data_IF_651185635504
#
_entry.id   IF_651185635504
#
_cell.length_a   1.000
_cell.length_b   1.000
_cell.length_c   1.000
_cell.angle_alpha   90.00
_cell.angle_beta   90.00
_cell.angle_gamma   90.00
#
_symmetry.space_group_name_H-M   'P 1'
#
loop_
_entity.id
_entity.type
_entity.pdbx_description
1 polymer ?
#
# COMPACT_ATOMS: atom_id res chain seq x y z
N UNK A 1 -13.47 3.03 3.62
CA UNK A 1 -13.34 2.11 4.22
C UNK A 1 -13.62 2.43 6.07
N UNK A 2 -12.64 3.13 6.45
CA UNK A 2 -12.48 3.40 7.76
C UNK A 2 -13.94 4.78 8.13
N UNK A 3 -14.11 5.32 7.77
CA UNK A 3 -15.35 6.06 7.72
C UNK A 3 -16.51 5.31 7.98
N UNK A 4 -17.19 4.58 6.90
CA UNK A 4 -18.10 3.96 7.16
C UNK A 4 -18.05 2.78 7.96
N UNK A 5 -16.67 1.95 8.73
CA UNK A 5 -17.01 0.61 9.55
C UNK A 5 -16.60 1.11 10.55
N UNK A 6 -15.54 1.98 11.43
CA UNK A 6 -15.14 2.21 12.67
C UNK A 6 -15.68 3.81 13.27
N UNK A 7 -15.83 4.52 11.68
CA UNK A 7 -16.12 6.06 12.06
C UNK A 7 -17.80 6.24 12.35
N UNK A 8 -18.34 4.80 11.99
CA UNK A 8 -19.62 4.38 12.75
C UNK A 8 -20.76 4.72 11.72
N UNK A 9 -20.81 4.72 10.72
CA UNK A 9 -21.66 5.03 9.65
C UNK A 9 -22.70 4.06 9.84
N UNK A 10 -21.99 2.87 9.21
CA UNK A 10 -22.50 1.29 9.11
C UNK A 10 -23.20 1.19 10.54
N UNK A 11 -22.58 1.10 11.90
CA UNK A 11 -22.83 0.78 12.75
C UNK A 11 -24.85 1.49 13.17
N UNK A 12 -24.12 2.77 13.09
CA UNK A 12 -25.53 3.65 13.34
C UNK A 12 -26.94 3.45 12.49
N UNK A 13 -26.98 3.36 11.09
CA UNK A 13 -27.46 2.34 9.98
C UNK A 13 -28.40 1.57 10.35
N UNK A 14 -29.56 1.85 10.20
CA UNK A 14 -30.69 0.72 10.46
C UNK A 14 -31.08 -0.26 9.17
N UNK A 15 -30.84 -1.61 9.49
CA UNK A 15 -30.86 -2.38 8.68
C UNK A 15 -31.96 -2.80 7.53
N UNK A 16 -31.25 -2.63 6.47
CA UNK A 16 -32.34 -2.90 5.26
C UNK A 16 -33.02 -1.73 4.68
N UNK A 17 -32.30 -0.41 5.22
CA UNK A 17 -32.54 0.51 4.68
C UNK A 17 -32.28 1.25 3.72
N UNK A 18 -32.39 2.39 2.90
CA UNK A 18 -31.63 2.32 1.60
C UNK A 18 -30.16 2.93 2.04
N UNK A 19 -29.98 3.84 3.21
CA UNK A 19 -28.86 3.92 4.15
C UNK A 19 -27.68 3.36 3.71
N UNK A 20 -28.31 2.10 4.51
CA UNK A 20 -27.46 0.79 4.96
C UNK A 20 -26.88 0.48 3.59
N UNK A 21 -27.90 0.22 2.76
CA UNK A 21 -27.67 -0.58 1.42
C UNK A 21 -26.59 0.40 0.81
N UNK A 22 -26.90 1.66 1.12
CA UNK A 22 -25.63 2.30 -0.23
C UNK A 22 -24.52 2.50 0.74
N UNK A 23 -24.56 2.63 1.82
CA UNK A 23 -22.93 2.81 2.99
C UNK A 23 -22.72 1.51 2.45
N UNK A 24 -23.27 -0.03 2.70
CA UNK A 24 -22.79 -1.44 2.54
C UNK A 24 -22.21 -1.18 0.77
N UNK A 25 -22.82 -0.91 0.12
CA UNK A 25 -22.64 -0.69 -1.34
C UNK A 25 -21.29 -0.35 -1.49
N UNK A 26 -21.03 0.95 -0.82
CA UNK A 26 -20.43 2.11 -0.83
C UNK A 26 -18.88 1.10 0.08
N UNK A 27 -18.80 0.37 0.97
CA UNK A 27 -17.68 -0.33 1.60
C UNK A 27 -17.22 -1.12 0.80
N UNK A 28 -18.24 -2.21 -0.05
CA UNK A 28 -17.60 -3.29 -0.77
C UNK A 28 -17.07 -2.59 -1.98
N UNK A 29 -17.60 -1.26 -2.36
CA UNK A 29 -16.72 -1.06 -3.41
C UNK A 29 -15.18 -0.17 -3.34
N UNK A 30 -14.89 0.11 -1.91
CA UNK A 30 -13.51 0.65 -1.78
C UNK A 30 -12.88 -0.65 -1.05
N UNK A 31 -13.95 -2.11 -0.38
CA UNK A 31 -13.05 -2.78 -0.17
C UNK A 31 -11.63 -4.00 -0.79
N UNK A 32 -11.52 -3.71 -1.85
CA UNK A 32 -10.61 -4.03 -2.85
C UNK A 32 -9.56 -3.66 -2.68
N UNK A 33 -9.25 -2.04 -2.79
CA UNK A 33 -8.54 -1.17 -2.40
C UNK A 33 -6.79 -1.95 -1.99
N UNK A 34 -7.06 -2.57 -0.58
CA UNK A 34 -5.98 -3.82 -0.18
C UNK A 34 -5.41 -4.34 -1.50
N UNK A 35 -5.97 -4.84 -1.36
CA UNK A 35 -5.46 -6.50 -2.91
C UNK A 35 -4.83 -5.68 -3.60
N UNK A 36 -5.43 -3.95 -4.11
CA UNK A 36 -4.67 -3.60 -5.76
C UNK A 36 -3.22 -3.31 -5.21
N UNK A 37 -3.41 -2.33 -3.36
CA UNK A 37 -1.65 -2.18 -3.37
C UNK A 37 -0.87 -3.48 -3.42
N UNK A 38 -1.48 -4.09 -2.80
CA UNK A 38 -0.42 -5.38 -2.91
C UNK A 38 -0.18 -6.36 -4.14
N UNK A 39 -1.02 -6.47 -5.28
CA UNK A 39 -1.19 -6.71 -7.15
C UNK A 39 -0.35 -5.78 -7.56
N UNK A 40 -0.27 -4.19 -7.22
CA UNK A 40 0.50 -3.62 -7.75
C UNK A 40 2.20 -4.01 -7.30
N UNK A 41 1.96 -3.80 -5.83
CA UNK A 41 3.35 -4.46 -5.73
C UNK A 41 4.09 -5.52 -6.48
N UNK A 42 3.39 -6.38 -6.63
CA UNK A 42 3.88 -7.56 -7.44
C UNK A 42 3.99 -7.20 -9.58
N UNK A 43 2.89 -6.44 -9.33
CA UNK A 43 3.09 -5.78 -11.00
C UNK A 43 4.33 -5.00 -10.91
N UNK A 44 4.72 -4.33 -10.22
CA UNK A 44 5.83 -3.03 -10.70
C UNK A 44 7.60 -3.83 -10.08
N UNK A 45 7.26 -4.56 -9.02
CA UNK A 45 8.45 -5.25 -8.62
C UNK A 45 8.77 -6.48 -9.12
N UNK A 46 7.95 -6.98 -9.82
CA UNK A 46 8.56 -8.59 -10.29
C UNK A 46 9.33 -8.42 -11.66
N UNK A 47 9.92 -6.78 -12.33
CA UNK A 47 10.85 -6.14 -13.17
C UNK A 47 11.77 -5.45 -12.85
N UNK A 48 11.46 -4.79 -11.45
CA UNK A 48 12.35 -3.75 -10.86
C UNK A 48 13.47 -4.89 -10.16
N UNK A 49 14.61 -3.99 -10.16
CA UNK A 49 16.36 -4.77 -9.17
C UNK A 49 15.92 -4.52 -7.33
N UNK A 50 15.81 -5.40 -6.75
CA UNK A 50 15.96 -5.54 -5.19
C UNK A 50 16.55 -4.68 -4.77
N UNK A 51 16.33 -3.86 -3.76
CA UNK A 51 16.84 -3.28 -2.74
C UNK A 51 16.75 -2.91 -1.50
N UNK A 52 17.21 -3.54 -0.92
CA UNK A 52 17.08 -3.87 0.91
C UNK A 52 16.66 -2.18 1.21
N UNK A 53 17.63 -1.13 0.51
CA UNK A 53 17.61 0.28 1.48
C UNK A 53 16.19 0.79 1.11
N UNK A 54 15.52 0.42 0.58
CA UNK A 54 13.74 0.41 0.50
C UNK A 54 12.95 0.28 1.76
N UNK A 55 13.20 -0.74 1.90
CA UNK A 55 12.06 -1.52 3.37
C UNK A 55 13.13 -0.55 4.42
N UNK A 56 14.19 -0.49 4.59
CA UNK A 56 14.59 0.98 5.48
C UNK A 56 14.39 2.07 5.43
N UNK A 57 14.17 2.55 4.58
CA UNK A 57 13.41 3.62 4.01
C UNK A 57 11.97 3.81 4.69
N UNK A 58 11.00 2.72 4.39
CA UNK A 58 9.75 3.09 5.22
C UNK A 58 9.89 2.59 6.19
N UNK A 59 10.44 1.57 6.42
CA UNK A 59 10.30 1.60 8.37
C UNK A 59 10.83 3.37 8.94
N UNK A 60 11.95 4.02 8.84
CA UNK A 60 12.05 5.03 9.12
C UNK A 60 10.87 5.70 8.93
N UNK A 61 10.25 5.60 7.91
CA UNK A 61 8.86 6.82 7.65
C UNK A 61 7.96 6.50 8.92
N UNK A 62 7.79 5.01 9.28
CA UNK A 62 6.76 4.66 9.59
C UNK A 62 7.06 4.63 11.56
N UNK A 63 8.01 4.98 12.13
CA UNK A 63 9.00 5.02 12.93
C UNK A 63 8.81 6.35 13.22
N UNK A 64 8.82 7.37 12.41
CA UNK A 64 9.09 8.98 12.08
C UNK A 64 7.36 9.45 13.03
N UNK A 65 6.53 8.71 12.17
CA UNK A 65 5.29 8.84 12.34
C UNK A 65 4.74 8.49 13.65
N UNK A 66 5.21 6.98 14.33
CA UNK A 66 4.26 6.35 15.19
C UNK A 66 5.18 7.02 16.71
N UNK A 67 5.93 7.98 16.18
CA UNK A 67 7.00 8.37 17.78
C UNK A 67 6.27 9.86 17.32
N UNK A 68 6.58 10.49 16.36
CA UNK A 68 5.72 12.17 16.64
C UNK A 68 4.21 12.07 16.86
N UNK A 69 3.55 11.17 16.53
CA UNK A 69 2.06 11.48 16.92
C UNK A 69 1.65 11.30 18.32
N UNK A 70 2.16 9.83 18.81
CA UNK A 70 2.44 9.83 20.12
C UNK A 70 2.80 10.46 21.20
N UNK A 71 4.03 10.93 20.97
CA UNK A 71 4.52 12.61 21.67
C UNK A 71 3.58 13.71 21.49
N UNK A 72 3.05 14.13 20.52
CA UNK A 72 1.85 14.83 20.06
C UNK A 72 0.76 14.91 20.95
N UNK A 73 -0.04 13.45 21.28
CA UNK A 73 -1.43 12.90 21.53
C UNK A 73 -0.69 13.02 23.19
N UNK A 74 0.76 12.64 23.82
CA UNK A 74 0.87 12.88 25.03
C UNK A 74 1.01 14.10 25.83
N UNK A 75 1.04 15.37 24.87
CA UNK A 75 1.24 17.00 25.04
C UNK A 75 -0.93 17.30 25.10
N UNK A 76 -0.97 16.73 24.23
CA UNK A 76 -2.40 16.87 24.08
C UNK A 76 -3.43 16.38 24.86
N UNK A 77 -3.30 15.17 24.80
CA UNK A 77 -4.47 14.32 25.55
C UNK A 77 -3.21 13.25 26.60
N UNK A 78 -2.59 13.83 27.77
CA UNK A 78 -1.72 12.88 28.43
C UNK A 78 -2.16 11.69 28.94
N UNK A 79 -3.57 11.64 29.23
CA UNK A 79 -4.09 10.05 29.60
C UNK A 79 -4.83 9.20 28.84
N UNK A 80 -4.05 9.77 27.12
CA UNK A 80 -4.34 8.10 25.98
C UNK A 80 -3.22 7.80 25.95
N UNK A 81 -1.77 8.02 26.63
CA UNK A 81 -0.40 7.70 25.97
C UNK A 81 0.01 7.00 27.32
N UNK A 82 -0.08 5.30 27.51
CA UNK A 82 0.63 4.67 28.15
C UNK A 82 1.95 3.47 27.39
N UNK A 83 2.60 3.22 28.98
CA UNK A 83 4.04 2.60 28.25
C UNK A 83 3.99 1.88 27.49
N UNK A 84 2.57 1.25 26.98
CA UNK A 84 1.98 -0.03 26.20
C UNK A 84 2.52 1.11 24.32
N UNK A 85 1.93 2.06 24.46
CA UNK A 85 1.39 2.99 23.07
C UNK A 85 2.91 3.67 22.97
N UNK A 86 4.38 3.81 23.84
CA UNK A 86 5.38 3.81 24.15
C UNK A 86 6.30 2.56 23.29
N UNK A 87 5.91 1.66 23.80
CA UNK A 87 6.43 0.57 23.13
C UNK A 87 6.39 0.05 21.67
N UNK A 88 5.02 0.52 21.51
CA UNK A 88 4.25 -0.01 20.19
C UNK A 88 4.69 1.24 19.12
N UNK A 89 5.10 2.77 19.59
CA UNK A 89 5.45 3.35 18.54
C UNK A 89 7.31 2.90 18.35
N UNK A 90 7.96 2.49 19.08
CA UNK A 90 9.42 2.30 18.70
C UNK A 90 9.11 1.03 18.31
N UNK A 91 8.63 0.17 18.26
CA UNK A 91 8.57 -1.44 18.03
C UNK A 91 7.38 -1.46 17.22
N UNK A 92 7.10 -0.69 15.84
CA UNK A 92 5.74 -0.64 15.45
C UNK A 92 5.59 -1.88 14.38
N UNK A 93 6.83 -2.38 13.88
CA UNK A 93 6.54 -3.79 13.01
C UNK A 93 6.23 -5.14 13.86
N UNK A 94 6.97 -4.78 14.87
CA UNK A 94 6.60 -5.88 16.02
C UNK A 94 5.41 -6.00 16.49
N UNK A 95 4.99 -5.58 16.98
CA UNK A 95 3.29 -4.84 17.82
C UNK A 95 2.33 -5.02 16.89
N UNK A 96 2.60 -5.22 15.56
CA UNK A 96 1.30 -4.97 14.81
C UNK A 96 0.61 -4.08 14.28
N UNK A 97 1.36 -2.67 15.06
CA UNK A 97 0.41 -1.43 14.62
C UNK A 97 0.10 -1.03 13.73
N UNK A 98 0.38 -1.45 12.82
CA UNK A 98 0.22 -1.20 11.04
C UNK A 98 0.00 -2.93 10.56
N UNK A 99 -1.26 -3.30 10.67
CA UNK A 99 -1.35 -4.97 10.40
C UNK A 99 -0.72 -5.00 8.94
N UNK A 100 -1.11 -4.38 7.79
CA UNK A 100 -0.99 -4.20 6.68
C UNK A 100 1.18 -3.96 6.12
N UNK A 101 1.36 -3.01 6.99
CA UNK A 101 2.77 -3.05 7.30
C UNK A 101 3.54 -3.86 7.61
N UNK A 102 3.14 -4.41 8.66
CA UNK A 102 3.64 -5.43 9.36
C UNK A 102 3.91 -6.88 8.00
N UNK A 103 2.87 -7.04 7.79
CA UNK A 103 2.60 -8.08 6.97
C UNK A 103 2.97 -7.71 5.28
N UNK A 104 3.14 -6.30 4.87
CA UNK A 104 4.14 -6.14 3.83
C UNK A 104 5.78 -6.12 3.87
N UNK A 105 6.18 -5.73 5.14
CA UNK A 105 7.57 -6.43 5.66
C UNK A 105 7.73 -7.64 5.77
N UNK A 106 7.30 -8.76 5.92
CA UNK A 106 7.11 -9.64 5.69
C UNK A 106 7.42 -9.99 3.88
N UNK A 107 6.27 -9.78 3.40
CA UNK A 107 6.18 -10.07 1.76
C UNK A 107 7.64 -9.37 1.33
N UNK A 108 7.62 -8.07 1.69
CA UNK A 108 9.15 -7.33 1.37
C UNK A 108 10.60 -8.45 1.56
N UNK A 109 11.02 -9.22 2.28
CA UNK A 109 11.79 -10.19 2.66
C UNK A 109 11.91 -11.22 1.86
N UNK A 110 10.63 -11.80 1.31
CA UNK A 110 9.91 -13.00 0.26
C UNK A 110 10.54 -12.43 -0.97
N UNK A 111 10.29 -11.13 -1.24
CA UNK A 111 10.60 -10.64 -2.85
C UNK A 111 11.14 -11.20 -3.90
N UNK A 112 12.93 -11.34 -3.29
CA UNK A 112 13.74 -12.02 -3.66
C UNK A 112 13.57 -13.79 -4.50
N UNK A 113 12.80 -14.62 -3.43
CA UNK A 113 12.41 -15.82 -4.20
C UNK A 113 11.08 -15.97 -5.00
N UNK A 114 10.29 -14.75 -4.41
CA UNK A 114 8.95 -14.73 -5.02
C UNK A 114 9.24 -14.13 -6.84
N UNK A 115 10.12 -13.35 -6.90
CA UNK A 115 10.52 -12.72 -8.19
C UNK A 115 11.70 -14.12 -9.04
N UNK A 116 12.39 -14.95 -8.50
CA UNK A 116 12.93 -16.08 -8.58
C UNK A 116 11.93 -17.28 -9.14
N UNK A 117 10.75 -17.42 -8.29
CA UNK A 117 9.21 -18.31 -9.26
C UNK A 117 8.99 -17.44 -10.24
N UNK A 118 8.73 -16.33 -10.36
CA UNK A 118 8.09 -15.65 -11.52
C UNK A 118 9.19 -15.76 -12.36
N UNK A 119 10.43 -15.90 -12.81
CA UNK A 119 11.38 -15.67 -13.93
C UNK A 119 11.36 -17.28 -14.13
N UNK A 120 11.70 -18.40 -13.18
CA UNK A 120 11.79 -19.71 -13.65
C UNK A 120 10.85 -20.43 -13.74
N UNK A 121 9.63 -20.30 -13.76
CA UNK A 121 8.46 -20.91 -13.74
C UNK A 121 8.04 -20.67 -15.56
N UNK A 122 7.82 -21.53 -16.65
CA UNK A 122 7.15 -21.22 -17.37
C UNK A 122 5.44 -20.66 -17.48
N UNK A 123 5.13 -19.73 -18.24
CA UNK A 123 3.48 -19.66 -18.51
C UNK A 123 2.69 -20.47 -17.74
N UNK A 124 2.75 -21.39 -18.44
CA UNK A 124 1.69 -22.41 -18.19
C UNK A 124 1.50 -23.01 -16.92
N UNK A 125 2.88 -23.33 -16.27
CA UNK A 125 3.13 -24.06 -15.14
C UNK A 125 2.93 -23.06 -13.96
N UNK A 126 3.64 -21.70 -14.14
CA UNK A 126 2.83 -20.61 -12.97
C UNK A 126 1.19 -20.46 -12.90
N UNK A 127 1.02 -20.19 -13.94
CA UNK A 127 -1.02 -20.22 -14.46
C UNK A 127 -1.67 -21.79 -13.68
N UNK A 128 -1.26 -22.51 -13.23
CA UNK A 128 -1.90 -23.87 -13.08
C UNK A 128 -1.51 -23.64 -11.38
N UNK A 129 0.03 -23.39 -10.73
CA UNK A 129 0.25 -23.01 -9.48
C UNK A 129 -0.52 -21.85 -9.21
N UNK A 130 -0.72 -21.46 -9.54
CA UNK A 130 -1.50 -19.83 -9.22
C UNK A 130 -3.70 -19.97 -9.03
N UNK A 131 -3.69 -20.79 -9.91
CA UNK A 131 -4.80 -21.33 -10.11
C UNK A 131 -5.08 -22.12 -8.62
N UNK A 132 -4.15 -22.94 -8.21
CA UNK A 132 -4.66 -24.40 -7.31
C UNK A 132 -4.45 -23.76 -6.03
N UNK A 133 -3.33 -22.33 -6.18
CA UNK A 133 -3.14 -21.79 -4.94
C UNK A 133 -4.87 -20.70 -4.86
N UNK A 134 -4.77 -20.00 -5.32
CA UNK A 134 -6.48 -19.63 -5.35
C UNK A 134 -7.26 -20.27 -5.26
N UNK A 135 -7.42 -21.53 -5.73
CA UNK A 135 -8.75 -22.07 -5.68
C UNK A 135 -8.80 -22.66 -3.80
N UNK A 136 -7.74 -23.15 -3.54
CA UNK A 136 -7.51 -23.38 -2.19
C UNK A 136 -7.29 -22.21 -1.22
N UNK A 137 -6.57 -21.67 -1.22
CA UNK A 137 -6.42 -20.22 -0.72
C UNK A 137 -7.91 -19.12 -0.49
N UNK A 138 -8.25 -18.76 -1.99
CA UNK A 138 -9.84 -17.91 -1.94
C UNK A 138 -10.58 -18.76 -2.03
N UNK A 139 -11.16 -19.77 -2.81
CA UNK A 139 -12.53 -19.71 -3.32
C UNK A 139 -13.22 -21.04 -2.19
N UNK A 140 -12.17 -22.03 -2.57
CA UNK A 140 -12.30 -22.66 -0.97
C UNK A 140 -12.42 -22.33 0.43
N UNK A 141 -11.56 -21.42 0.99
CA UNK A 141 -11.55 -21.03 2.44
C UNK A 141 -13.02 -20.28 2.78
N UNK A 142 -12.99 -19.36 1.34
CA UNK A 142 -14.31 -18.37 1.13
C UNK A 142 -16.12 -19.98 1.15
N UNK A 143 -15.90 -20.48 0.72
CA UNK A 143 -17.46 -21.57 0.53
C UNK A 143 -17.38 -22.17 1.98
N UNK A 144 -16.18 -22.47 2.37
CA UNK A 144 -16.34 -23.01 3.89
C UNK A 144 -16.25 -22.60 5.22
N UNK A 145 -16.32 -21.20 4.82
CA UNK A 145 -15.90 -20.39 5.78
C UNK A 145 -14.63 -20.75 7.14
N UNK A 146 -13.70 -20.83 6.18
CA UNK A 146 -12.63 -21.91 7.09
C UNK A 146 -11.59 -20.90 6.93
N UNK A 147 -10.46 -20.85 7.80
CA UNK A 147 -9.41 -19.81 7.57
C UNK A 147 -7.79 -20.98 8.41
N UNK A 148 -8.21 -22.59 7.57
CA UNK A 148 -7.14 -23.24 8.20
C UNK A 148 -5.84 -23.10 8.22
N UNK A 149 -5.02 -22.04 6.40
CA UNK A 149 -4.19 -21.94 6.07
C UNK A 149 -3.62 -20.44 6.68
N UNK A 150 -3.93 -19.84 7.51
CA UNK A 150 -3.86 -18.59 8.00
C UNK A 150 -3.61 -17.50 7.30
N UNK A 151 -4.79 -17.04 6.60
CA UNK A 151 -4.69 -16.06 5.78
C UNK A 151 -5.47 -14.97 6.74
N UNK A 152 -5.60 -15.31 7.50
CA UNK A 152 -6.93 -14.48 8.60
C UNK A 152 -7.86 -13.31 7.67
N UNK A 153 -8.41 -14.15 6.78
CA UNK A 153 -9.76 -13.07 6.14
C UNK A 153 -8.68 -12.07 5.28
N UNK A 154 -7.61 -12.24 4.79
CA UNK A 154 -6.52 -11.48 3.84
C UNK A 154 -5.85 -10.50 4.87
N UNK A 155 -5.93 -10.42 5.97
CA UNK A 155 -4.72 -9.69 6.88
C UNK A 155 -3.40 -10.79 7.22
N UNK A 156 -3.02 -11.12 5.90
CA UNK A 156 -1.82 -12.11 6.45
C UNK A 156 -0.18 -12.13 4.90
N UNK A 157 0.41 -11.65 5.69
CA UNK A 157 1.86 -11.69 4.62
C UNK A 157 1.71 -12.88 3.63
N UNK A 158 1.23 -14.15 3.67
CA UNK A 158 0.78 -14.93 3.25
C UNK A 158 -0.20 -14.55 1.65
N UNK A 159 -1.28 -14.11 2.21
CA UNK A 159 -2.31 -13.24 1.45
C UNK A 159 -1.52 -12.35 0.35
N UNK A 160 -0.81 -11.44 1.43
CA UNK A 160 -0.26 -10.03 0.53
C UNK A 160 0.78 -11.05 -0.41
N UNK A 161 1.59 -12.05 -0.10
CA UNK A 161 2.84 -12.58 -0.86
C UNK A 161 1.69 -13.98 -2.05
N UNK A 162 0.72 -13.91 -2.43
CA UNK A 162 -0.15 -14.73 -3.14
C UNK A 162 -0.94 -13.63 -4.32
N UNK A 163 -1.04 -12.12 -4.04
CA UNK A 163 -1.59 -11.06 -4.60
C UNK A 163 -0.26 -10.63 -4.95
N UNK A 164 0.89 -10.45 -4.59
CA UNK A 164 2.26 -10.39 -5.10
C UNK A 164 2.48 -11.20 -7.03
N UNK A 165 2.40 -12.48 -6.39
CA UNK A 165 2.28 -13.45 -7.60
C UNK A 165 1.52 -13.29 -8.79
N UNK A 166 0.37 -13.32 -8.35
CA UNK A 166 -0.78 -12.57 -9.29
C UNK A 166 -0.55 -11.57 -9.73
N UNK A 167 0.07 -10.15 -9.12
CA UNK A 167 0.37 -8.80 -9.47
C UNK A 167 1.94 -9.37 -10.64
N UNK A 168 2.57 -9.80 -10.91
CA UNK A 168 3.61 -10.34 -11.20
C UNK A 168 3.57 -11.31 -12.05
N UNK A 169 2.79 -12.39 -12.14
CA UNK A 169 1.66 -12.78 -13.27
C UNK A 169 1.34 -12.02 -14.38
N UNK A 170 0.34 -11.24 -14.12
CA UNK A 170 -0.10 -10.02 -14.86
C UNK A 170 0.72 -8.65 -15.83
N UNK A 171 2.27 -8.80 -15.12
CA UNK A 171 3.13 -7.78 -15.57
C UNK A 171 3.54 -8.56 -16.37
N UNK A 172 3.62 -9.77 -16.09
CA UNK A 172 4.63 -10.77 -17.18
C UNK A 172 3.89 -11.50 -18.93
N UNK A 173 2.97 -11.84 -18.34
CA UNK A 173 2.17 -12.09 -19.23
C UNK A 173 0.67 -11.97 -19.39
N UNK A 174 0.17 -10.28 -18.90
CA UNK A 174 -1.03 -9.53 -18.84
C UNK A 174 -0.98 -8.81 -20.18
N UNK A 175 -0.30 -8.81 -21.14
CA UNK A 175 -0.40 -7.88 -22.09
C UNK A 175 -0.89 -7.98 -23.08
N UNK A 176 -2.17 -8.23 -23.19
CA UNK A 176 -2.96 -8.69 -24.10
C UNK A 176 -3.68 -7.66 -24.75
N UNK A 177 -3.25 -7.28 -25.63
CA UNK A 177 -3.57 -6.04 -26.78
C UNK A 177 -5.18 -5.40 -26.86
N UNK A 178 -5.85 -5.83 -26.97
CA UNK A 178 -7.30 -6.26 -27.19
C UNK A 178 -8.17 -5.56 -25.84
N UNK A 179 -8.15 -5.43 -24.67
CA UNK A 179 -8.52 -5.37 -23.92
C UNK A 179 -9.50 -3.63 -23.66
N UNK A 180 -10.33 -2.57 -23.89
CA UNK A 180 -10.56 -1.74 -23.53
C UNK A 180 -11.29 -1.25 -22.01
N UNK A 181 -10.30 0.15 -21.29
CA UNK A 181 -10.60 0.21 -19.95
C UNK A 181 -12.10 -0.06 -19.23
N UNK A 182 -13.12 0.39 -20.37
CA UNK A 182 -14.07 0.18 -19.91
C UNK A 182 -14.43 -1.42 -19.71
N UNK A 183 -14.25 -2.29 -20.03
CA UNK A 183 -14.03 -3.60 -19.94
C UNK A 183 -14.00 -3.79 -18.37
N UNK A 184 -13.00 -3.42 -18.38
CA UNK A 184 -12.17 -3.63 -17.09
C UNK A 184 -12.91 -3.02 -15.74
N UNK A 185 -13.23 -1.83 -15.76
CA UNK A 185 -14.01 -1.58 -14.85
C UNK A 185 -15.73 -1.65 -15.29
N UNK A 186 -16.41 -2.48 -16.18
CA UNK A 186 -17.48 -3.29 -16.00
C UNK A 186 -17.31 -4.30 -15.08
N UNK A 187 -16.26 -5.20 -15.55
CA UNK A 187 -15.83 -6.44 -14.47
C UNK A 187 -15.80 -6.09 -12.93
N UNK A 188 -15.07 -4.39 -12.47
CA UNK A 188 -14.82 -4.14 -11.29
C UNK A 188 -16.28 -4.25 -10.77
N UNK A 189 -17.35 -3.60 -11.60
CA UNK A 189 -18.91 -3.21 -10.75
C UNK A 189 -19.32 -4.15 -10.92
N UNK A 190 -19.30 -4.89 -11.83
CA UNK A 190 -20.07 -6.67 -11.38
C UNK A 190 -19.51 -7.38 -10.70
N UNK A 191 -18.52 -7.45 -10.18
CA UNK A 191 -17.56 -8.08 -8.80
C UNK A 191 -18.27 -6.93 -7.66
N UNK A 192 -17.97 -6.44 -7.37
CA UNK A 192 -18.44 -5.41 -6.40
C UNK A 192 -20.28 -5.52 -6.19
N UNK A 193 -21.23 -5.50 -7.13
CA UNK A 193 -22.68 -5.58 -7.50
C UNK A 193 -23.00 -7.10 -6.70
N UNK A 194 -22.25 -8.29 -7.31
CA UNK A 194 -22.42 -9.76 -6.96
C UNK A 194 -21.75 -9.77 -5.65
N UNK A 195 -20.92 -9.31 -5.23
CA UNK A 195 -20.48 -9.13 -3.44
C UNK A 195 -21.48 -8.81 -2.70
N UNK A 196 -21.65 -6.95 -3.25
CA UNK A 196 -23.01 -6.61 -1.93
C UNK A 196 -24.49 -7.14 -2.16
N UNK A 197 -24.23 -7.99 -3.60
CA UNK A 197 -26.05 -8.72 -3.67
C UNK A 197 -26.03 -10.13 -2.91
N UNK A 198 -24.49 -10.62 -2.75
CA UNK A 198 -24.35 -11.94 -1.90
C UNK A 198 -24.74 -11.66 -0.08
N UNK A 199 -24.15 -10.11 0.00
CA UNK A 199 -24.44 -9.72 1.42
C UNK A 199 -25.77 -9.38 2.02
N UNK A 200 -26.34 -8.90 0.68
CA UNK A 200 -28.17 -8.74 0.73
C UNK A 200 -29.01 -9.86 1.25
N UNK A 201 -28.61 -10.78 0.25
CA UNK A 201 -29.15 -12.51 0.02
C UNK A 201 -29.06 -12.90 1.35
N UNK A 202 -27.84 -13.09 1.56
CA UNK A 202 -27.56 -13.98 3.08
C UNK A 202 -28.22 -13.15 4.42
N UNK A 203 -27.93 -12.25 4.28
CA UNK A 203 -28.81 -11.43 5.20
C UNK A 203 -30.47 -12.14 5.30
N UNK A 204 -31.09 -11.41 4.25
CA UNK A 204 -32.76 -11.79 3.98
C UNK A 204 -32.93 -13.33 4.40
N UNK A 205 -31.97 -14.29 4.02
CA UNK A 205 -32.33 -15.65 4.03
C UNK A 205 -31.93 -16.10 5.51
N UNK A 206 -31.16 -15.40 5.79
CA UNK A 206 -30.73 -15.93 7.52
C UNK A 206 -31.90 -15.31 8.25
N UNK A 207 -32.28 -14.26 8.11
CA UNK A 207 -33.44 -13.24 8.86
C UNK A 207 -34.54 -14.06 8.77
N UNK A 208 -35.35 -14.56 7.29
CA UNK A 208 -36.36 -15.64 7.25
C UNK A 208 -36.49 -16.91 8.03
N UNK A 209 -35.11 -17.22 7.78
CA UNK A 209 -35.12 -18.77 8.36
C UNK A 209 -34.70 -19.12 9.57
N UNK A 210 -33.55 -17.81 10.25
CA UNK A 210 -33.12 -17.97 11.78
C UNK A 210 -33.70 -17.27 12.38
N UNK A 211 -34.55 -16.19 12.01
CA UNK A 211 -35.54 -14.90 12.93
C UNK A 211 -34.17 -13.98 13.02
N UNK A 212 -32.74 -13.77 12.58
CA UNK A 212 -31.62 -12.95 12.91
C UNK A 212 -30.80 -12.99 11.95
N UNK A 213 -30.36 -11.91 11.91
CA UNK A 213 -29.18 -11.66 10.45
C UNK A 213 -27.76 -12.24 11.28
N UNK A 214 -27.26 -13.25 10.12
CA UNK A 214 -26.20 -13.62 10.27
C UNK A 214 -25.77 -14.10 9.13
N UNK A 215 -24.03 -13.75 9.09
CA UNK A 215 -22.95 -13.99 8.25
C UNK A 215 -23.05 -12.92 6.63
N UNK A 216 -23.95 -11.87 6.97
CA UNK A 216 -23.90 -10.78 5.84
C UNK A 216 -22.66 -10.38 5.10
N UNK A 217 -21.36 -10.49 6.42
CA UNK A 217 -19.80 -10.08 5.75
C UNK A 217 -19.18 -11.57 5.20
N UNK A 218 -20.32 -12.67 4.70
CA UNK A 218 -19.70 -13.73 4.37
C UNK A 218 -18.58 -14.26 3.08
N UNK A 219 -19.07 -12.79 1.96
CA UNK A 219 -17.73 -12.32 1.16
C UNK A 219 -17.03 -11.04 1.10
N UNK A 220 -17.77 -10.70 2.43
CA UNK A 220 -16.76 -8.91 2.07
C UNK A 220 -15.40 -9.56 3.04
N UNK A 221 -14.39 -10.06 2.37
CA UNK A 221 -13.42 -10.37 2.87
C UNK A 221 -12.15 -10.07 1.72
N UNK A 222 -11.01 -9.99 1.83
CA UNK A 222 -9.83 -9.81 1.21
C UNK A 222 -9.66 -10.92 0.63
N UNK A 223 -9.80 -12.27 0.96
CA UNK A 223 -9.73 -13.32 0.62
C UNK A 223 -10.43 -13.80 -0.35
N UNK A 224 -11.67 -13.21 -0.86
CA UNK A 224 -12.96 -13.53 -1.42
C UNK A 224 -12.65 -14.02 -2.82
N UNK A 225 -12.77 -14.72 -3.42
CA UNK A 225 -13.23 -14.60 -4.65
C UNK A 225 -13.37 -12.87 -5.62
N UNK A 226 -14.22 -12.52 -5.25
CA UNK A 226 -15.22 -11.72 -5.71
C UNK A 226 -14.63 -10.23 -5.75
N UNK A 227 -14.19 -9.70 -4.37
CA UNK A 227 -13.20 -8.81 -3.91
C UNK A 227 -12.04 -9.07 -4.74
N UNK A 228 -11.12 -10.31 -4.77
CA UNK A 228 -9.70 -10.77 -5.57
C UNK A 228 -10.08 -10.03 -7.05
N UNK A 229 -11.27 -10.82 -7.79
CA UNK A 229 -11.49 -10.43 -9.11
C UNK A 229 -11.74 -8.80 -9.39
N UNK A 230 -12.41 -8.07 -8.52
CA UNK A 230 -12.80 -6.90 -8.67
C UNK A 230 -11.18 -5.99 -8.20
N UNK A 231 -10.34 -6.16 -7.01
CA UNK A 231 -8.99 -5.80 -7.08
C UNK A 231 -8.27 -5.85 -8.94
N UNK A 232 -7.94 -7.36 -9.48
CA UNK A 232 -7.61 -7.66 -10.73
C UNK A 232 -8.20 -6.50 -12.01
N UNK A 233 -9.59 -6.67 -11.40
CA UNK A 233 -10.31 -5.52 -12.64
C UNK A 233 -9.93 -4.36 -12.25
N UNK A 234 -9.60 -4.11 -11.46
CA UNK A 234 -9.56 -2.55 -10.84
C UNK A 234 -7.73 -1.94 -11.73
N UNK A 235 -7.09 -3.18 -11.75
CA UNK A 235 -5.47 -3.01 -11.45
C UNK A 235 -5.30 -2.82 -12.85
N UNK A 236 -5.96 -4.07 -13.58
CA UNK A 236 -6.33 -3.73 -15.10
C UNK A 236 -7.43 -2.36 -16.19
N UNK A 237 -7.66 -2.14 -15.11
CA UNK A 237 -8.47 -0.58 -15.82
C UNK A 237 -7.49 0.23 -15.68
N UNK A 238 -6.71 0.61 -14.42
CA UNK A 238 -5.77 1.35 -13.95
C UNK A 238 -4.33 1.29 -15.45
N UNK A 239 -4.06 0.05 -15.97
CA UNK A 239 -2.65 -0.09 -16.57
C UNK A 239 -3.11 0.23 -18.02
N UNK A 240 -4.63 0.29 -18.25
CA UNK A 240 -4.96 0.27 -19.57
C UNK A 240 -5.64 1.66 -20.06
N UNK A 241 -5.91 2.93 -18.74
CA UNK A 241 -6.12 4.01 -18.85
C UNK A 241 -4.84 4.94 -19.27
N UNK A 242 -5.44 5.86 -20.05
CA UNK A 242 -4.83 6.78 -21.22
C UNK A 242 -4.98 8.43 -20.09
N UNK A 243 -4.16 8.51 -19.57
CA UNK A 243 -4.10 9.89 -18.05
C UNK A 243 -3.83 10.83 -18.77
N UNK A 244 -4.05 12.00 -19.01
CA UNK A 244 -3.89 13.35 -19.24
C UNK A 244 -2.37 14.01 -18.83
N UNK A 245 -1.34 14.80 -19.52
CA UNK A 245 -0.16 15.05 -18.85
C UNK A 245 -0.66 15.95 -17.88
N UNK A 246 -1.47 16.18 -17.20
CA UNK A 246 -1.65 17.21 -16.28
C UNK A 246 -2.07 17.06 -15.09
N UNK A 247 -2.71 15.28 -15.26
CA UNK A 247 -2.91 14.45 -14.65
C UNK A 247 -2.00 13.63 -14.00
N UNK A 248 -1.19 13.38 -14.52
CA UNK A 248 -0.07 12.36 -14.51
C UNK A 248 0.51 13.31 -13.73
N UNK A 249 1.13 14.36 -14.19
CA UNK A 249 1.74 15.37 -13.09
C UNK A 249 1.61 15.70 -11.76
N UNK A 250 0.06 15.45 -11.43
CA UNK A 250 -0.60 16.25 -9.91
C UNK A 250 -0.33 14.57 -9.24
N UNK A 251 -0.63 13.27 -10.20
CA UNK A 251 -0.25 12.16 -9.68
C UNK A 251 1.04 11.60 -9.08
N UNK A 252 2.07 12.19 -9.66
CA UNK A 252 3.48 12.35 -9.59
C UNK A 252 3.84 12.67 -8.15
N UNK A 253 3.33 14.16 -7.64
CA UNK A 253 3.47 14.83 -6.76
C UNK A 253 2.71 14.01 -5.32
N UNK A 254 1.37 13.54 -5.81
CA UNK A 254 0.74 13.14 -4.69
C UNK A 254 0.95 11.81 -4.41
N UNK A 255 1.41 10.77 -5.51
CA UNK A 255 1.71 9.59 -4.83
C UNK A 255 3.23 9.35 -3.53
N UNK A 256 3.91 9.77 -3.73
CA UNK A 256 4.58 9.60 -2.70
C UNK A 256 4.37 9.85 -1.37
N UNK A 257 3.54 10.78 -0.90
CA UNK A 257 2.98 11.02 0.11
C UNK A 257 1.53 10.14 0.63
N UNK A 258 0.87 9.20 -0.50
CA UNK A 258 0.10 8.30 -0.32
C UNK A 258 0.57 7.47 1.16
N UNK A 259 1.66 6.95 1.23
CA UNK A 259 1.79 5.85 2.62
C UNK A 259 1.89 7.10 3.66
N UNK A 260 1.93 8.42 3.80
CA UNK A 260 2.08 9.15 5.24
C UNK A 260 0.57 9.35 5.43
N UNK A 261 -0.48 9.34 4.18
CA UNK A 261 -2.01 9.19 4.63
C UNK A 261 -2.12 8.36 5.41
N UNK A 262 -2.16 7.00 4.73
CA UNK A 262 -2.33 5.70 5.64
C UNK A 262 -1.65 5.59 7.20
N UNK A 263 -0.18 6.12 7.01
CA UNK A 263 0.16 6.38 8.29
C UNK A 263 -0.50 6.96 9.35
N UNK A 264 -0.95 8.50 9.05
CA UNK A 264 -1.74 9.07 10.08
C UNK A 264 -2.95 9.22 9.99
N UNK A 265 -3.62 8.87 9.21
CA UNK A 265 -4.90 8.56 9.37
C UNK A 265 -5.52 7.12 10.55
N UNK A 266 -4.55 5.82 9.85
CA UNK A 266 -5.18 4.74 10.87
C UNK A 266 -4.01 4.79 12.08
N UNK A 267 -3.26 5.32 12.56
CA UNK A 267 -2.96 5.28 14.00
C UNK A 267 -3.56 5.24 14.66
N UNK A 268 -3.00 4.54 15.52
CA UNK A 268 -4.06 3.79 16.45
C UNK A 268 -4.58 5.10 17.38
N UNK A 269 -3.95 5.91 17.94
CA UNK A 269 -4.08 7.19 18.47
C UNK A 269 -5.21 7.95 17.88
N UNK A 270 -4.88 8.41 17.07
CA UNK A 270 -5.34 9.50 16.12
C UNK A 270 -6.81 8.90 15.20
N UNK A 271 -6.53 7.08 15.05
CA UNK A 271 -7.84 6.46 15.36
C UNK A 271 -8.92 6.59 15.90
N UNK A 272 -8.33 6.24 17.28
CA UNK A 272 -9.33 6.14 18.58
C UNK A 272 -9.98 7.57 18.89
N UNK A 273 -9.26 8.48 18.81
CA UNK A 273 -9.47 10.06 19.49
C UNK A 273 -10.15 10.70 18.18
N UNK A 274 -9.82 10.52 16.89
CA UNK A 274 -10.76 11.50 15.68
C UNK A 274 -11.48 10.67 15.21
N UNK A 275 -11.34 9.38 14.88
CA UNK A 275 -12.24 8.99 13.86
C UNK A 275 -13.21 8.30 14.21
N UNK A 276 -12.98 7.39 15.68
CA UNK A 276 -13.74 6.14 15.69
C UNK A 276 -15.37 6.99 16.12
N UNK A 277 -16.35 6.85 15.79
CA UNK A 277 -17.81 6.75 15.95
C UNK A 277 -18.15 8.31 15.84
N UNK A 278 -17.01 8.55 15.33
CA UNK A 278 -17.44 10.62 14.60
C UNK A 278 -18.38 10.88 13.73
N UNK A 279 -18.40 9.91 12.90
CA UNK A 279 -19.21 10.17 11.47
C UNK A 279 -21.02 9.52 11.65
N UNK A 280 -21.20 8.67 12.55
CA UNK A 280 -22.00 7.97 12.59
C UNK A 280 -23.61 8.55 12.72
N UNK A 281 -23.53 9.93 12.80
CA UNK A 281 -24.81 11.10 12.28
C UNK A 281 -24.99 11.15 10.85
N UNK A 282 -23.80 11.02 9.65
CA UNK A 282 -24.26 10.75 8.46
C UNK A 282 -25.59 9.12 7.83
N UNK A 283 -25.34 8.36 8.72
CA UNK A 283 -26.57 7.42 8.67
C UNK A 283 -28.03 7.83 8.63
N UNK A 284 -28.10 9.14 9.48
CA UNK A 284 -28.91 9.99 9.49
C UNK A 284 -29.90 10.46 8.01
N UNK A 285 -28.86 10.92 7.43
CA UNK A 285 -28.76 11.90 6.05
C UNK A 285 -29.37 10.90 5.21
N UNK A 286 -30.30 11.14 3.99
CA UNK A 286 -31.07 10.46 2.95
C UNK A 286 -29.66 10.23 1.71
N UNK A 287 -29.73 8.76 1.45
CA UNK A 287 -28.85 7.85 0.97
C UNK A 287 -27.72 8.68 -0.10
N UNK A 288 -28.09 9.34 -0.68
CA UNK A 288 -27.17 10.18 -1.62
C UNK A 288 -26.32 11.57 -1.23
N UNK A 289 -26.66 12.04 0.10
CA UNK A 289 -26.40 13.33 0.66
C UNK A 289 -25.03 12.40 1.93
N UNK A 290 -25.79 11.12 2.61
CA UNK A 290 -24.92 10.40 2.85
C UNK A 290 -23.83 9.69 2.24
N UNK A 291 -23.93 9.01 1.18
CA UNK A 291 -22.68 9.23 0.47
C UNK A 291 -21.87 10.36 0.12
N UNK A 292 -22.60 11.54 -0.30
CA UNK A 292 -21.35 12.24 -1.07
C UNK A 292 -21.02 12.97 0.67
N UNK A 293 -21.32 12.86 1.90
CA UNK A 293 -20.81 12.93 2.92
C UNK A 293 -19.92 12.20 3.46
N UNK A 294 -19.94 11.35 3.31
CA UNK A 294 -18.71 10.26 3.29
C UNK A 294 -17.37 10.33 2.54
N UNK A 295 -18.20 10.55 1.05
CA UNK A 295 -16.43 11.16 0.00
C UNK A 295 -16.14 12.10 0.31
N UNK A 296 -16.72 13.30 0.84
CA UNK A 296 -16.08 14.51 0.79
C UNK A 296 -15.64 14.58 2.42
N UNK A 297 -16.06 13.41 3.45
CA UNK A 297 -15.06 13.30 4.43
C UNK A 297 -14.08 12.51 4.29
N UNK A 298 -13.71 11.71 3.17
CA UNK A 298 -12.59 10.82 3.42
C UNK A 298 -11.74 12.12 2.22
N UNK A 299 -12.22 13.24 1.33
CA UNK A 299 -11.13 13.84 0.86
C UNK A 299 -10.67 14.89 1.39
N UNK A 300 -11.39 15.43 2.63
CA UNK A 300 -11.01 16.12 3.74
C UNK A 300 -10.16 15.76 4.62
N UNK A 301 -10.00 13.97 4.96
CA UNK A 301 -9.15 13.52 5.56
C UNK A 301 -7.84 13.68 4.50
N UNK A 302 -7.85 12.60 3.69
CA UNK A 302 -6.76 13.04 2.78
C UNK A 302 -6.10 13.80 2.27
N UNK A 303 -6.76 14.96 2.54
CA UNK A 303 -6.01 16.60 1.89
C UNK A 303 -5.36 16.97 3.07
N UNK A 304 -5.55 16.64 4.49
CA UNK A 304 -5.35 17.50 6.02
C UNK A 304 -3.80 16.15 5.68
N UNK A 305 -4.31 15.28 5.65
CA UNK A 305 -2.77 14.06 5.97
C UNK A 305 -2.06 13.99 4.79
N UNK A 306 -2.24 14.54 3.56
CA UNK A 306 -1.20 15.19 2.32
C UNK A 306 -0.38 16.11 2.85
N UNK A 307 -0.98 17.22 3.57
CA UNK A 307 -0.57 18.31 3.84
C UNK A 307 0.72 18.22 4.72
N UNK A 308 0.46 17.50 5.50
CA UNK A 308 1.38 17.14 7.01
C UNK A 308 2.45 16.13 6.50
N UNK A 309 2.50 15.26 5.53
CA UNK A 309 3.05 14.56 4.55
C UNK A 309 3.83 15.53 3.66
N UNK A 310 3.54 15.93 2.95
CA UNK A 310 4.21 17.57 2.62
C UNK A 310 5.36 18.22 3.11
N UNK A 311 4.88 18.95 4.54
CA UNK A 311 5.38 19.03 5.41
C UNK A 311 6.71 18.26 5.87
N UNK A 312 6.93 16.85 5.79
CA UNK A 312 7.27 16.07 6.41
C UNK A 312 8.63 16.01 5.44
N UNK A 313 8.34 15.61 4.04
CA UNK A 313 8.67 15.37 2.85
C UNK A 313 10.10 16.49 3.08
N UNK A 314 9.69 18.04 2.52
CA UNK A 314 10.03 19.04 2.37
C UNK A 314 11.12 19.53 4.04
N UNK A 315 10.94 18.99 4.88
CA UNK A 315 11.94 18.95 6.43
C UNK A 315 13.10 17.79 5.97
N UNK A 316 12.57 16.61 5.77
CA UNK A 316 13.60 15.73 5.63
C UNK A 316 14.77 16.21 4.04
N UNK A 317 13.73 17.12 3.08
CA UNK A 317 14.98 17.20 1.69
C UNK A 317 15.87 18.28 2.38
N UNK A 318 15.51 19.26 3.39
CA UNK A 318 16.07 20.50 4.32
C UNK A 318 16.95 19.79 4.65
N UNK A 319 16.87 18.76 5.75
CA UNK A 319 17.99 18.46 6.35
C UNK A 319 18.99 17.02 5.48
N UNK A 320 18.53 17.03 4.84
CA UNK A 320 19.20 15.90 3.97
C UNK A 320 20.53 16.56 3.15
N UNK A 321 19.66 17.83 2.74
CA UNK A 321 20.41 18.82 2.13
C UNK A 321 21.36 20.09 2.72
N UNK A 322 21.22 19.95 4.21
CA UNK A 322 22.38 20.44 5.34
C UNK A 322 23.43 19.84 5.17
N UNK A 323 23.23 18.65 5.72
CA UNK A 323 24.23 17.15 5.81
C UNK A 323 25.06 17.25 4.37
N UNK A 324 24.64 17.22 3.48
CA UNK A 324 25.08 16.95 2.16
C UNK A 324 26.17 18.07 2.18
N UNK A 325 25.97 19.60 2.66
CA UNK A 325 26.33 20.52 2.59
C UNK A 325 27.38 20.71 3.81
N UNK A 326 26.82 19.99 4.79
CA UNK A 326 27.86 19.85 6.12
C UNK A 326 29.30 18.75 5.68
N UNK A 327 29.14 17.42 4.99
CA UNK A 327 30.37 17.04 4.49
C UNK A 327 30.53 17.14 3.13
N UNK A 328 30.48 18.34 2.37
CA UNK A 328 31.05 18.98 1.12
C UNK A 328 32.17 20.01 1.73
N UNK A 329 31.41 20.83 2.99
CA UNK A 329 32.46 21.50 3.47
C UNK A 329 33.61 20.71 4.47
N UNK A 330 33.24 19.30 5.03
CA UNK A 330 34.65 18.66 5.40
C UNK A 330 35.78 17.91 4.37
N UNK A 331 35.26 18.15 3.16
CA UNK A 331 35.84 17.45 1.82
C UNK A 331 35.89 18.31 1.07
N UNK A 332 36.46 19.35 0.79
CA UNK A 332 36.63 20.66 -0.06
C UNK A 332 37.53 20.08 -1.29
N UNK A 333 38.42 19.50 -1.37
CA UNK A 333 39.57 18.59 -2.80
C UNK A 333 39.37 17.68 -3.01
N UNK A 334 39.12 16.94 -3.04
CA UNK A 334 39.41 15.83 -3.79
C UNK A 334 38.46 15.87 -5.23
N UNK A 335 37.23 15.94 -4.58
CA UNK A 335 36.36 15.62 -5.94
C UNK A 335 36.61 17.01 -7.25
N UNK A 336 37.14 18.15 -6.64
CA UNK A 336 37.32 19.22 -7.70
C UNK A 336 38.79 18.89 -8.51
N UNK A 337 39.64 17.97 -7.59
CA UNK A 337 40.89 17.84 -8.51
C UNK A 337 40.56 16.32 -9.81
N UNK A 338 39.69 15.53 -9.08
CA UNK A 338 39.26 14.28 -10.23
C UNK A 338 38.23 15.05 -11.74
N UNK A 339 37.21 16.18 -11.29
CA UNK A 339 37.07 16.83 -12.21
C UNK A 339 37.76 17.57 -13.03
N UNK A 340 38.41 18.50 -12.58
CA UNK A 340 39.88 18.68 -13.10
C UNK A 340 40.41 18.35 -13.85
N UNK A 341 40.83 17.19 -13.32
CA UNK A 341 41.38 15.91 -14.13
C UNK A 341 40.92 15.49 -15.73
N UNK A 342 39.70 14.85 -15.54
CA UNK A 342 39.02 14.46 -16.50
C UNK A 342 38.56 15.63 -17.57
N UNK A 343 38.09 16.85 -16.91
CA UNK A 343 38.18 18.33 -18.07
C UNK A 343 39.55 18.83 -18.49
N UNK A 344 40.31 18.68 -17.65
CA UNK A 344 41.84 18.41 -18.76
C UNK A 344 42.65 17.24 -19.60
N UNK A 345 41.56 16.02 -19.55
CA UNK A 345 41.85 14.81 -20.29
C UNK A 345 41.05 15.10 -21.58
N UNK A 346 39.75 15.55 -21.28
CA UNK A 346 39.12 15.96 -22.45
C UNK A 346 39.64 17.01 -23.74
N UNK A 347 40.23 17.89 -22.88
CA UNK A 347 40.57 19.04 -24.04
C UNK A 347 41.80 18.35 -24.47
N UNK A 348 42.72 17.52 -24.20
CA UNK A 348 43.94 16.90 -24.86
C UNK A 348 43.67 15.85 -25.94
N UNK A 349 42.20 15.66 -26.10
CA UNK A 349 41.55 14.67 -27.18
C UNK A 349 42.50 13.41 -27.08
N UNK A 350 42.79 12.75 -25.78
CA UNK A 350 43.11 11.22 -25.64
C UNK A 350 42.34 10.37 -25.05
N UNK A 351 41.57 9.86 -25.58
CA UNK A 351 40.47 8.65 -24.28
C UNK A 351 41.11 8.09 -23.63
N UNK A 352 41.24 7.65 -22.04
CA UNK A 352 41.87 6.61 -21.55
C UNK A 352 41.70 5.71 -21.88
N UNK A 353 42.76 4.61 -22.17
CA UNK A 353 42.08 3.35 -22.06
C UNK A 353 41.62 2.88 -21.31
N UNK A 354 40.40 1.91 -21.54
CA UNK A 354 39.77 1.08 -20.52
C UNK A 354 40.54 0.45 -19.20
N UNK A 355 41.33 0.16 -18.94
CA UNK A 355 42.56 -0.20 -17.98
C UNK A 355 42.94 0.39 -17.39
N UNK A 356 42.48 1.83 -17.41
CA UNK A 356 43.28 2.95 -16.36
C UNK A 356 41.24 3.76 -15.60
N UNK A 357 40.42 2.59 -16.03
CA UNK A 357 39.45 3.07 -15.48
C UNK A 357 38.65 2.31 -13.91
N UNK A 358 39.09 0.98 -14.58
CA UNK A 358 39.70 -0.01 -13.38
C UNK A 358 40.18 0.18 -12.34
N UNK A 359 41.33 0.69 -12.20
CA UNK A 359 42.28 1.39 -11.70
C UNK A 359 41.99 2.75 -10.83
N UNK A 360 41.37 3.52 -11.25
CA UNK A 360 41.15 4.62 -10.66
C UNK A 360 39.71 4.16 -9.60
N UNK A 361 39.23 3.13 -10.15
CA UNK A 361 37.55 3.16 -9.27
C UNK A 361 38.31 2.00 -8.19
N UNK A 362 39.36 1.05 -8.44
CA UNK A 362 40.02 0.36 -7.39
C UNK A 362 40.10 1.38 -6.69
N UNK A 363 41.06 1.98 -6.73
CA UNK A 363 42.19 3.00 -5.96
C UNK A 363 40.99 4.05 -4.72
N UNK A 364 39.63 4.35 -5.79
CA UNK A 364 38.83 5.30 -5.16
C UNK A 364 38.04 4.11 -4.42
N UNK A 365 37.89 2.85 -4.48
CA UNK A 365 37.13 2.34 -3.39
C UNK A 365 37.94 1.66 -2.02
N UNK A 366 39.54 1.98 -2.06
CA UNK A 366 39.99 1.65 -1.15
C UNK A 366 40.51 2.92 -0.14
N UNK A 367 40.53 4.09 -0.85
CA UNK A 367 40.27 5.09 -0.38
C UNK A 367 38.84 5.40 0.32
N UNK A 368 37.90 5.35 -0.04
CA UNK A 368 36.35 5.09 0.82
C UNK A 368 36.48 4.41 2.29
N UNK A 369 37.26 3.38 2.00
CA UNK A 369 37.62 2.11 2.90
C UNK A 369 38.54 1.93 4.07
N UNK A 370 39.43 3.40 3.92
CA UNK A 370 40.35 3.79 5.45
C UNK A 370 41.27 2.87 5.35
N UNK A 371 41.94 2.19 3.86
CA UNK A 371 42.88 1.80 3.62
C UNK A 371 43.99 2.60 3.70
N UNK A 372 45.35 2.51 4.37
CA UNK A 372 46.32 3.52 3.75
C UNK A 372 46.92 2.38 3.36
N UNK A 373 47.78 1.72 2.38
CA UNK A 373 49.10 0.91 2.40
C UNK A 373 50.29 1.50 2.87
N UNK A 374 50.95 0.71 3.64
CA UNK A 374 52.26 0.75 4.19
C UNK A 374 53.31 1.44 3.35
#
# INVERSE_FOLDING_TARGET
>A
LHILTQGGVLNASVRFTSQYEAGWFLQTAAFCAVDVYALISGYVWACAEYRYRKIIELWLQVAVYTVSITVLLCFLIPSSVSATQWLKAFFPVMSGQYWYFSSYVALFLFIPLLNMILEKMEKRQLRFCLGMILLFFSCFQTLFYSDVFGTNDGYSAIWLMILYLVGGYIRKYGHGENGKPAKFFAGYLIMIGLTWLSKLVIELLTLNVLGEVRAGNYLISYKSPTILLAAVCLLLFFEKLTIPPVLQKMIRHLSPMSFGVYLIHNHPLIFTHCLKGRFAGCSALPWPVEILSVLGIAVCINLICYIIDFARLELFKRLHMASIRQLRGTYPSERYRIRKATMTSSINGREPAEENWEKLMWESKQAAQGYRPI
#
